data_IF_046455105608
#
_entry.id   IF_046455105608
#
_cell.length_a   1.000
_cell.length_b   1.000
_cell.length_c   1.000
_cell.angle_alpha   90.00
_cell.angle_beta   90.00
_cell.angle_gamma   90.00
#
_symmetry.space_group_name_H-M   'P 1'
#
loop_
_entity.id
_entity.type
_entity.pdbx_description
1 polymer ?
#
# COMPACT_ATOMS: atom_id res chain seq x y z
N UNK A 1 5.73 5.57 1.36
CA UNK A 1 4.75 6.23 1.74
C UNK A 1 4.54 7.64 0.75
N UNK A 2 4.77 8.84 1.80
CA UNK A 2 4.76 10.27 1.40
C UNK A 2 5.39 10.68 -0.35
N UNK A 3 6.16 9.50 -0.76
CA UNK A 3 6.82 9.65 -1.82
C UNK A 3 5.89 9.76 -3.15
N UNK A 4 5.27 8.75 -2.83
CA UNK A 4 3.95 8.23 -4.26
C UNK A 4 3.09 8.50 -3.71
N UNK A 5 2.26 9.07 -2.60
CA UNK A 5 1.47 9.84 -2.31
C UNK A 5 1.16 11.16 -1.84
N UNK A 6 0.34 11.90 -1.47
CA UNK A 6 0.44 13.32 -1.28
C UNK A 6 -0.25 12.52 0.45
N UNK A 7 -0.48 13.95 0.95
CA UNK A 7 -0.28 14.38 2.84
C UNK A 7 -1.54 14.06 2.51
N UNK A 8 -2.86 14.53 2.06
CA UNK A 8 -3.93 14.50 2.08
C UNK A 8 -4.94 13.67 2.47
N UNK A 9 -4.10 12.97 0.97
CA UNK A 9 -4.84 11.41 0.66
C UNK A 9 -4.49 10.36 1.77
N UNK A 10 -3.04 10.38 2.22
CA UNK A 10 -2.40 9.85 3.50
C UNK A 10 -3.33 9.93 4.76
N UNK A 11 -3.37 10.99 4.95
CA UNK A 11 -4.44 11.42 6.28
C UNK A 11 -5.80 11.04 5.94
N UNK A 12 -6.89 10.88 4.84
CA UNK A 12 -8.18 10.77 4.75
C UNK A 12 -7.56 9.18 4.76
N UNK A 13 -6.69 8.50 3.82
CA UNK A 13 -7.04 7.01 4.50
C UNK A 13 -6.76 6.73 5.55
N UNK A 14 -5.58 7.27 6.52
CA UNK A 14 -5.82 6.67 7.89
C UNK A 14 -6.81 6.77 8.55
N UNK A 15 -7.76 7.85 8.34
CA UNK A 15 -8.71 8.52 9.17
C UNK A 15 -10.01 7.36 8.46
N UNK A 16 -10.02 6.62 7.17
CA UNK A 16 -10.92 5.53 6.59
C UNK A 16 -11.06 4.67 7.20
N UNK A 17 -10.04 4.08 8.04
CA UNK A 17 -10.01 2.72 8.28
C UNK A 17 -11.25 2.54 9.71
N UNK A 18 -12.20 1.25 9.34
CA UNK A 18 -13.18 1.44 10.33
C UNK A 18 -12.80 0.77 11.57
N UNK A 19 -13.49 1.01 12.78
CA UNK A 19 -13.13 0.04 14.17
C UNK A 19 -14.38 -1.17 14.03
N UNK A 20 -15.38 -0.76 13.29
CA UNK A 20 -16.29 -2.07 12.61
C UNK A 20 -16.95 -1.89 11.80
N UNK A 21 -16.93 -3.08 10.32
CA UNK A 21 -17.78 -2.87 9.27
C UNK A 21 -17.09 -2.89 8.08
N UNK A 22 -17.83 -2.28 7.17
CA UNK A 22 -16.80 -2.00 5.90
C UNK A 22 -17.12 -0.32 5.94
N UNK A 23 -15.97 0.24 4.75
CA UNK A 23 -16.35 1.66 4.46
C UNK A 23 -15.50 1.55 3.02
N UNK A 24 -16.16 2.36 2.09
CA UNK A 24 -15.66 2.47 1.02
C UNK A 24 -15.06 3.72 0.44
N UNK A 25 -13.95 3.42 0.30
CA UNK A 25 -13.19 4.45 -0.55
C UNK A 25 -13.24 4.64 -2.31
N UNK A 26 -14.00 4.03 -2.48
CA UNK A 26 -14.55 4.11 -4.08
C UNK A 26 -15.88 3.66 -4.03
N UNK A 27 -16.55 3.27 -5.85
CA UNK A 27 -17.16 2.14 -5.68
C UNK A 27 -16.99 0.30 -5.72
N UNK A 28 -15.65 0.18 -6.05
CA UNK A 28 -15.21 -1.23 -5.58
C UNK A 28 -14.21 -1.39 -4.77
N UNK A 29 -13.51 -0.13 -3.70
CA UNK A 29 -12.22 -0.32 -3.05
C UNK A 29 -12.79 -0.33 -1.45
N UNK A 30 -12.94 -0.82 -0.92
CA UNK A 30 -13.56 -1.69 0.68
C UNK A 30 -12.41 -1.73 1.12
N UNK A 31 -12.67 -1.39 2.70
CA UNK A 31 -11.78 -1.40 4.36
C UNK A 31 -12.52 -1.73 5.15
N UNK A 32 -11.92 -2.70 5.81
CA UNK A 32 -12.26 -2.94 7.09
C UNK A 32 -11.58 -2.89 8.16
N UNK A 33 -11.53 -3.00 9.44
CA UNK A 33 -11.03 -2.50 10.24
C UNK A 33 -9.46 -3.86 10.20
N UNK A 34 -9.48 -4.42 9.40
CA UNK A 34 -7.88 -5.18 9.39
C UNK A 34 -7.48 -4.78 8.12
N UNK A 35 -7.76 -3.95 7.41
CA UNK A 35 -7.67 -3.47 6.14
C UNK A 35 -6.34 -2.49 6.51
N UNK A 36 -6.21 -1.94 7.57
CA UNK A 36 -4.93 -0.84 8.05
C UNK A 36 -3.97 -1.57 8.15
N UNK A 37 -3.74 -2.54 8.99
CA UNK A 37 -2.49 -3.56 9.12
C UNK A 37 -2.39 -4.63 7.25
N UNK A 38 -2.75 -4.97 6.71
CA UNK A 38 -2.63 -4.92 5.70
C UNK A 38 -2.45 -4.64 4.51
N UNK A 39 -2.98 -3.10 4.21
CA UNK A 39 -2.21 -2.33 3.61
C UNK A 39 -0.88 -1.70 3.29
N UNK A 40 -0.22 -1.53 4.92
CA UNK A 40 0.78 -1.37 5.93
C UNK A 40 1.76 -2.73 5.58
N UNK A 41 1.11 -4.06 5.56
CA UNK A 41 1.76 -5.43 5.56
C UNK A 41 2.34 -5.41 4.16
N UNK A 42 1.53 -4.62 3.06
CA UNK A 42 1.61 -4.98 1.67
C UNK A 42 2.99 -3.82 1.13
N UNK A 43 2.81 -2.82 1.78
CA UNK A 43 4.04 -2.12 1.38
C UNK A 43 5.17 -2.49 2.13
N UNK A 44 5.26 -3.13 3.09
CA UNK A 44 6.53 -3.16 3.89
C UNK A 44 6.79 -4.39 3.67
N UNK A 45 6.11 -5.50 3.13
CA UNK A 45 6.81 -6.61 2.33
C UNK A 45 7.73 -6.07 0.64
N UNK A 46 7.12 -5.29 0.45
CA UNK A 46 7.91 -4.67 -1.05
C UNK A 46 9.11 -4.02 -0.57
N UNK A 47 9.10 -3.40 0.40
CA UNK A 47 10.15 -2.57 1.48
C UNK A 47 11.31 -3.80 1.74
N UNK A 48 11.19 -4.37 2.56
CA UNK A 48 11.95 -5.79 3.31
C UNK A 48 12.34 -6.94 2.08
N UNK A 49 11.63 -7.13 0.54
CA UNK A 49 11.93 -7.66 -0.16
C UNK A 49 13.21 -6.87 -1.25
N UNK A 50 13.06 -5.74 -1.28
CA UNK A 50 14.01 -4.45 -1.62
C UNK A 50 15.61 -4.72 -0.92
N UNK A 51 14.91 -4.69 0.13
CA UNK A 51 16.38 -4.70 1.36
C UNK A 51 17.25 -5.75 1.17
N UNK A 52 16.48 -6.72 0.85
CA UNK A 52 16.85 -8.08 1.30
C UNK A 52 18.06 -8.15 -0.52
N UNK A 53 17.08 -7.89 -1.27
CA UNK A 53 17.68 -7.58 -2.89
C UNK A 53 19.28 -7.09 -2.81
N UNK A 54 18.97 -5.83 -2.38
CA UNK A 54 20.29 -4.77 -2.17
C UNK A 54 21.17 -5.37 -1.13
N UNK A 55 21.09 -6.17 0.12
CA UNK A 55 21.57 -6.44 0.79
C UNK A 55 22.61 -8.20 0.07
N UNK A 56 22.01 -8.48 -1.08
CA UNK A 56 22.51 -9.91 -1.60
C UNK A 56 22.07 -10.90 -0.59
N UNK A 57 20.94 -10.80 0.50
CA UNK A 57 20.21 -12.28 1.00
C UNK A 57 19.68 -13.23 -0.26
N UNK A 58 19.38 -12.66 -0.94
CA UNK A 58 18.58 -13.22 -2.09
C UNK A 58 18.78 -12.62 -3.50
N UNK A 59 18.88 -13.46 -4.56
CA UNK A 59 18.53 -13.18 -5.94
C UNK A 59 17.97 -12.21 -6.31
N UNK A 60 16.19 -12.83 -6.37
CA UNK A 60 15.22 -11.88 -6.28
C UNK A 60 14.05 -12.52 -5.29
N UNK A 61 13.36 -11.55 -5.58
CA UNK A 61 12.16 -11.97 -4.73
C UNK A 61 10.54 -11.79 -4.90
N UNK A 62 9.54 -12.54 -4.46
CA UNK A 62 7.99 -12.60 -4.77
C UNK A 62 6.97 -12.29 -3.68
N UNK A 63 6.33 -11.12 -3.77
CA UNK A 63 5.76 -10.76 -2.48
C UNK A 63 3.95 -10.76 -2.56
N UNK A 64 3.50 -11.82 -2.12
CA UNK A 64 2.53 -12.79 -1.85
C UNK A 64 1.57 -11.48 -1.01
N UNK A 65 1.18 -10.41 -1.72
CA UNK A 65 0.36 -9.94 -0.71
C UNK A 65 -0.80 -9.12 -0.97
N UNK A 66 -2.07 -8.74 -0.38
CA UNK A 66 -2.76 -8.32 -0.44
C UNK A 66 -3.33 -7.10 0.58
N UNK A 67 -4.07 -6.07 0.49
CA UNK A 67 -4.69 -5.76 -1.07
C UNK A 67 -3.41 -5.12 -2.62
N UNK A 68 -3.90 -5.31 -3.58
CA UNK A 68 -2.91 -4.97 -4.75
C UNK A 68 -2.82 -3.34 -4.27
N UNK A 69 -2.17 -2.34 -5.57
CA UNK A 69 -1.77 -1.07 -5.29
C UNK A 69 -1.22 -0.51 -6.50
N UNK A 70 -0.84 -1.30 -7.87
CA UNK A 70 -0.82 -0.23 -8.58
C UNK A 70 -1.96 0.27 -9.98
N UNK A 71 -3.54 0.16 -8.93
CA UNK A 71 -4.17 1.41 -9.30
C UNK A 71 -4.36 2.63 -8.30
N UNK A 72 -3.50 2.75 -7.63
CA UNK A 72 -3.73 3.88 -6.42
C UNK A 72 -3.18 5.06 -6.73
N UNK A 73 -3.67 6.03 -7.11
CA UNK A 73 -3.15 7.23 -7.62
C UNK A 73 -2.63 8.07 -6.70
N UNK A 74 -1.35 9.09 -6.94
CA UNK A 74 -0.93 9.98 -5.81
C UNK A 74 -2.01 10.86 -4.92
N UNK A 75 -3.44 10.45 -5.25
CA UNK A 75 -4.54 11.16 -4.26
C UNK A 75 -6.15 10.30 -4.47
N UNK A 76 -5.71 9.23 -5.13
CA UNK A 76 -6.75 8.14 -5.24
C UNK A 76 -6.56 7.03 -4.61
N UNK A 77 -7.44 6.62 -4.25
CA UNK A 77 -7.83 5.11 -4.26
C UNK A 77 -8.88 4.86 -5.22
N UNK A 78 -8.82 3.04 -5.58
CA UNK A 78 -9.51 2.47 -6.32
C UNK A 78 -9.19 1.10 -6.97
N UNK A 79 -9.92 0.47 -7.53
CA UNK A 79 -9.57 -1.17 -8.18
C UNK A 79 -8.96 -1.92 -7.15
N UNK A 80 -9.79 -1.71 -5.70
CA UNK A 80 -9.03 -2.66 -4.51
C UNK A 80 -7.46 -1.94 -4.20
N UNK A 81 -7.29 -1.52 -4.85
CA UNK A 81 -6.00 -0.80 -4.46
C UNK A 81 -6.17 0.91 -3.49
N UNK A 82 -5.54 0.24 -2.26
CA UNK A 82 -5.24 1.81 -1.27
C UNK A 82 -3.87 2.16 -1.30
N UNK A 83 -2.82 1.85 -1.24
CA UNK A 83 -1.97 2.41 -1.65
C UNK A 83 -1.08 1.82 -2.64
N UNK A 84 -0.01 2.25 -3.93
CA UNK A 84 0.69 2.00 -4.55
C UNK A 84 2.24 1.43 -4.27
N UNK A 85 2.17 0.09 -3.53
CA UNK A 85 3.17 -0.13 -3.18
C UNK A 85 4.23 -0.42 -4.13
N UNK A 86 4.08 -0.84 -5.54
CA UNK A 86 5.17 -0.56 -6.61
C UNK A 86 6.11 0.74 -6.73
N UNK A 87 5.06 1.79 -6.89
CA UNK A 87 5.32 3.66 -6.78
C UNK A 87 6.42 3.50 -5.34
N UNK A 88 6.01 3.42 -4.66
CA UNK A 88 6.61 3.48 -3.01
C UNK A 88 7.94 2.36 -2.82
N UNK A 89 7.93 1.63 -3.21
CA UNK A 89 9.21 0.54 -3.68
C UNK A 89 9.76 0.90 -4.44
N UNK A 90 9.32 1.56 -5.60
CA UNK A 90 10.96 2.45 -6.38
C UNK A 90 10.85 3.74 -6.53
N UNK A 91 10.09 4.67 -5.97
CA UNK A 91 10.81 5.97 -4.60
C UNK A 91 11.65 5.45 -3.49
N UNK A 92 12.15 4.14 -3.21
CA UNK A 92 12.47 3.59 -1.77
C UNK A 92 13.62 3.36 -2.65
N UNK A 93 13.79 3.23 -3.65
CA UNK A 93 15.25 3.05 -4.44
C UNK A 93 16.20 3.87 -4.84
N UNK A 94 15.33 5.19 -5.29
CA UNK A 94 15.99 6.80 -5.98
C UNK A 94 16.53 7.52 -4.36
#
# INVERSE_FOLDING_TARGET
MALAHDKNYLDNVKDSFPKQGLNFLDGDTIVSPGSKEATRDAVGSILTAIDGVMKKDFNNAFCAVRPPGHHAEKQKAMGFCVYNNIAVGAHYLL
#
